data_IF_903386418134
#
_entry.id   IF_903386418134
#
_cell.length_a   1.000
_cell.length_b   1.000
_cell.length_c   1.000
_cell.angle_alpha   90.00
_cell.angle_beta   90.00
_cell.angle_gamma   90.00
#
_symmetry.space_group_name_H-M   'P 1'
#
loop_
_entity.id
_entity.type
_entity.pdbx_description
1 polymer ?
#
# COMPACT_ATOMS: atom_id res chain seq x y z
N UNK A 1 -0.14 -18.05 -4.97
CA UNK A 1 -1.06 -16.92 -5.22
C UNK A 1 -0.43 -15.65 -5.08
N UNK A 2 -0.93 -14.61 -6.44
CA UNK A 2 -0.68 -13.30 -6.42
C UNK A 2 -1.69 -12.36 -5.80
N UNK A 3 -1.22 -10.99 -4.86
CA UNK A 3 -3.16 -10.93 -4.59
C UNK A 3 -2.13 -9.13 -5.33
N UNK A 4 -3.23 -7.91 -4.71
CA UNK A 4 -3.14 -6.69 -5.55
C UNK A 4 -1.49 -6.23 -5.51
N UNK A 5 -1.09 -4.93 -6.39
CA UNK A 5 0.26 -4.31 -6.20
C UNK A 5 -0.45 -3.19 -7.04
N UNK A 6 0.76 -2.40 -7.06
CA UNK A 6 1.02 -1.52 -8.35
C UNK A 6 2.20 -1.36 -9.50
N UNK A 7 2.10 -0.93 -10.32
CA UNK A 7 3.30 -0.50 -11.31
C UNK A 7 3.61 0.94 -11.14
N UNK A 8 4.83 0.82 -10.46
CA UNK A 8 5.64 2.42 -11.31
C UNK A 8 6.43 2.58 -12.35
N UNK A 9 6.64 3.36 -13.12
CA UNK A 9 8.22 3.48 -14.01
C UNK A 9 9.21 4.40 -13.46
N UNK A 10 10.34 3.97 -13.24
CA UNK A 10 11.63 4.64 -12.33
C UNK A 10 12.36 5.93 -13.70
N UNK A 11 13.14 6.40 -13.82
CA UNK A 11 13.78 7.12 -14.42
C UNK A 11 14.57 7.04 -15.82
N UNK A 12 14.38 6.08 -15.40
CA UNK A 12 15.22 5.14 -16.48
C UNK A 12 14.22 4.79 -17.75
N UNK A 13 13.11 4.87 -17.27
CA UNK A 13 11.75 4.32 -18.30
C UNK A 13 11.74 2.69 -17.77
N UNK A 14 12.20 2.24 -16.60
CA UNK A 14 11.51 1.06 -16.47
C UNK A 14 10.47 0.32 -15.68
N UNK A 15 9.73 -0.54 -15.99
CA UNK A 15 8.94 -0.80 -15.16
C UNK A 15 8.70 -1.44 -13.64
N UNK A 16 8.32 -1.24 -12.50
CA UNK A 16 8.63 -2.07 -11.06
C UNK A 16 6.91 -2.60 -10.72
N UNK A 17 6.98 -3.43 -10.51
CA UNK A 17 5.43 -4.15 -10.04
C UNK A 17 5.88 -4.79 -8.93
N UNK A 18 5.24 -4.00 -8.07
CA UNK A 18 5.38 -4.50 -6.30
C UNK A 18 4.09 -5.03 -6.15
N UNK A 19 4.21 -6.12 -5.52
CA UNK A 19 2.88 -7.09 -5.10
C UNK A 19 2.86 -7.92 -4.38
N UNK A 20 1.87 -8.50 -3.55
CA UNK A 20 1.94 -9.58 -2.40
C UNK A 20 1.81 -11.16 -3.26
N UNK A 21 2.95 -11.64 -3.33
CA UNK A 21 3.36 -12.74 -2.84
C UNK A 21 2.40 -13.97 -1.75
N UNK A 22 1.28 -14.48 -1.85
CA UNK A 22 0.61 -15.45 -1.16
C UNK A 22 0.71 -16.89 -0.78
N UNK A 23 1.06 -17.51 0.25
CA UNK A 23 1.04 -18.97 0.21
C UNK A 23 0.81 -19.51 1.78
N UNK A 24 -0.62 -19.79 1.32
CA UNK A 24 -1.58 -20.17 2.47
C UNK A 24 -0.58 -21.72 3.63
N UNK A 25 0.92 -22.54 2.72
CA UNK A 25 1.59 -23.56 2.99
C UNK A 25 2.20 -22.81 4.34
N UNK A 26 3.19 -21.64 3.81
CA UNK A 26 3.74 -21.16 4.36
C UNK A 26 4.00 -21.01 5.94
N UNK A 27 3.11 -20.64 6.79
CA UNK A 27 2.76 -20.44 7.99
C UNK A 27 3.19 -22.15 9.10
N UNK A 28 2.73 -23.40 8.17
CA UNK A 28 3.50 -24.63 8.94
C UNK A 28 4.65 -24.65 8.76
N UNK A 29 5.64 -24.01 7.88
CA UNK A 29 7.03 -24.01 8.02
C UNK A 29 7.36 -22.92 8.73
N UNK A 30 6.47 -22.00 9.78
CA UNK A 30 7.25 -20.94 10.45
C UNK A 30 7.23 -19.56 9.40
N UNK A 31 7.29 -19.56 7.88
CA UNK A 31 7.22 -18.41 7.33
C UNK A 31 5.71 -17.22 7.27
N UNK A 32 6.26 -16.47 6.94
CA UNK A 32 4.55 -15.56 6.74
C UNK A 32 3.95 -15.63 5.43
N UNK A 33 2.61 -15.88 5.88
CA UNK A 33 1.77 -16.06 4.64
C UNK A 33 1.83 -15.09 3.53
N UNK A 34 2.01 -14.01 3.75
CA UNK A 34 2.37 -12.73 2.78
C UNK A 34 3.42 -12.15 2.98
N UNK A 35 3.99 -11.73 1.65
CA UNK A 35 5.64 -11.07 1.30
C UNK A 35 4.79 -10.03 0.15
N UNK A 36 5.55 -9.22 0.15
CA UNK A 36 5.62 -7.98 -1.24
C UNK A 36 6.71 -8.83 -1.91
N UNK A 37 6.45 -9.30 -3.00
CA UNK A 37 7.40 -9.38 -4.64
C UNK A 37 7.61 -8.17 -5.62
N UNK A 38 8.51 -8.29 -5.82
CA UNK A 38 9.14 -7.36 -7.15
C UNK A 38 9.52 -7.76 -8.02
N UNK A 39 8.98 -7.53 -9.63
CA UNK A 39 9.23 -7.50 -11.10
C UNK A 39 9.45 -6.39 -11.75
N UNK A 40 10.20 -6.33 -12.68
CA UNK A 40 10.60 -5.65 -13.38
C UNK A 40 10.44 -5.67 -15.04
N UNK A 41 10.29 -4.90 -15.70
CA UNK A 41 9.55 -4.65 -17.27
C UNK A 41 10.29 -3.91 -17.96
N UNK A 42 10.55 -3.69 -19.38
CA UNK A 42 10.49 -2.65 -20.34
C UNK A 42 9.81 -2.56 -21.31
N UNK A 43 8.63 -3.20 -21.07
CA UNK A 43 7.74 -3.37 -22.16
C UNK A 43 6.43 -3.57 -21.20
N UNK A 44 5.88 -3.85 -20.13
CA UNK A 44 4.66 -4.03 -19.79
C UNK A 44 3.96 -5.48 -19.81
N UNK A 45 4.88 -6.04 -21.09
CA UNK A 45 4.12 -7.38 -21.62
C UNK A 45 5.40 -8.58 -20.83
N UNK A 46 6.49 -8.17 -20.55
CA UNK A 46 7.28 -9.54 -20.61
C UNK A 46 7.98 -8.78 -18.77
N UNK A 47 7.89 -9.64 -17.81
CA UNK A 47 8.21 -9.36 -16.29
C UNK A 47 8.95 -10.49 -15.82
N UNK A 48 10.14 -9.95 -15.16
CA UNK A 48 11.03 -10.70 -14.63
C UNK A 48 10.93 -10.38 -13.24
N UNK A 49 11.15 -11.39 -12.69
CA UNK A 49 11.09 -11.47 -10.99
C UNK A 49 12.72 -11.08 -10.92
N UNK A 50 12.52 -10.18 -9.83
CA UNK A 50 13.56 -9.85 -9.21
C UNK A 50 13.96 -10.94 -8.26
N UNK A 51 15.15 -11.44 -8.26
CA UNK A 51 15.90 -12.20 -6.99
C UNK A 51 14.67 -12.00 -5.48
N UNK A 52 15.27 -12.81 -4.60
CA UNK A 52 14.51 -12.78 -3.23
C UNK A 52 14.91 -11.61 -2.14
N UNK A 53 16.17 -10.64 -3.31
CA UNK A 53 17.17 -9.17 -2.39
C UNK A 53 15.64 -8.30 -2.07
N UNK A 54 14.86 -8.31 -2.77
CA UNK A 54 13.66 -7.21 -2.56
C UNK A 54 12.51 -7.91 -2.19
N UNK A 55 12.52 -8.76 -1.35
CA UNK A 55 11.49 -9.44 -0.54
C UNK A 55 11.08 -8.72 0.87
N UNK A 56 10.04 -8.41 1.07
CA UNK A 56 9.35 -7.36 2.20
C UNK A 56 8.51 -8.31 3.20
N UNK A 57 9.73 -8.34 4.01
CA UNK A 57 8.44 -9.86 5.08
C UNK A 57 8.03 -8.96 6.31
N UNK A 58 7.04 -9.28 6.82
CA UNK A 58 6.06 -8.21 7.90
C UNK A 58 7.14 -8.31 9.27
N UNK A 59 7.59 -7.23 9.42
CA UNK A 59 8.25 -6.59 10.51
C UNK A 59 8.17 -6.73 11.65
N UNK A 60 8.83 -6.80 12.91
CA UNK A 60 8.38 -6.86 14.05
C UNK A 60 7.30 -6.01 14.71
N UNK A 61 6.02 -6.80 15.27
CA UNK A 61 5.00 -5.82 15.81
C UNK A 61 4.01 -5.95 15.33
N UNK A 62 4.08 -6.25 13.68
CA UNK A 62 2.72 -6.92 12.67
C UNK A 62 2.35 -7.93 12.31
N UNK A 63 1.44 -8.42 11.81
CA UNK A 63 0.47 -9.64 11.62
C UNK A 63 1.15 -10.31 10.35
N UNK A 64 1.59 -11.24 10.32
CA UNK A 64 2.45 -11.96 9.36
C UNK A 64 1.48 -12.71 8.66
N UNK A 65 0.49 -12.14 8.86
CA UNK A 65 -0.76 -13.19 7.40
C UNK A 65 -1.45 -11.70 6.60
N UNK A 66 -1.60 -10.74 7.34
CA UNK A 66 -2.12 -9.61 7.05
C UNK A 66 -0.88 -8.40 6.92
N UNK A 67 -0.11 -8.67 5.58
CA UNK A 67 0.70 -7.60 5.21
C UNK A 67 0.74 -7.59 3.87
N UNK A 68 0.25 -6.91 3.15
CA UNK A 68 -0.30 -6.86 1.41
C UNK A 68 -0.44 -5.28 0.93
N UNK A 69 -0.80 -5.78 -0.12
CA UNK A 69 -1.57 -4.27 -1.32
C UNK A 69 -0.50 -3.29 -1.11
N UNK A 70 0.54 -3.53 -1.88
CA UNK A 70 1.59 -2.23 -2.20
C UNK A 70 1.19 -1.15 -2.75
N UNK A 71 1.72 0.27 -2.65
CA UNK A 71 1.41 0.98 -3.88
C UNK A 71 2.84 1.98 -3.86
N UNK A 72 3.37 2.49 -4.96
CA UNK A 72 4.59 2.94 -5.03
C UNK A 72 4.07 4.32 -5.77
N UNK A 73 4.86 5.65 -5.23
CA UNK A 73 4.88 6.67 -6.05
C UNK A 73 6.17 7.22 -5.49
N UNK A 74 6.60 8.29 -6.72
CA UNK A 74 7.51 9.49 -6.01
C UNK A 74 7.39 10.33 -5.79
N UNK A 75 8.05 10.58 -4.24
CA UNK A 75 7.81 11.90 -3.70
C UNK A 75 8.76 13.18 -4.05
N UNK A 76 8.17 14.13 -4.51
CA UNK A 76 9.06 15.33 -5.14
C UNK A 76 9.87 15.95 -4.06
N UNK A 77 9.11 16.03 -2.58
CA UNK A 77 9.57 17.18 -1.44
C UNK A 77 10.76 16.42 -0.75
N UNK A 78 11.10 14.93 -1.01
CA UNK A 78 11.95 14.26 -0.37
C UNK A 78 12.88 13.73 -1.30
N UNK A 79 13.14 13.70 -2.63
CA UNK A 79 13.35 12.99 -3.84
C UNK A 79 13.18 11.39 -3.15
N UNK A 80 12.26 10.88 -3.28
CA UNK A 80 12.52 9.46 -3.02
C UNK A 80 11.55 8.57 -3.72
N UNK A 81 11.45 7.49 -3.44
CA UNK A 81 9.85 6.86 -3.48
C UNK A 81 9.56 6.97 -2.01
N UNK A 82 8.11 6.36 -2.38
CA UNK A 82 7.43 5.96 -0.98
C UNK A 82 6.59 4.50 -1.12
N UNK A 83 7.06 3.75 -0.92
CA UNK A 83 5.83 2.57 -0.68
C UNK A 83 4.79 2.52 0.56
N UNK A 84 3.75 2.54 0.22
CA UNK A 84 2.69 2.11 0.96
C UNK A 84 2.17 0.92 1.28
N UNK A 85 1.88 0.47 2.25
CA UNK A 85 1.05 -1.27 2.25
C UNK A 85 0.08 -1.15 3.38
N UNK A 86 -0.84 -1.79 3.47
CA UNK A 86 -1.85 -2.53 4.26
C UNK A 86 -1.62 -3.56 5.20
N UNK A 87 -1.43 -3.11 6.86
CA UNK A 87 -1.36 -4.15 7.71
C UNK A 87 -2.45 -4.38 8.94
N UNK A 88 -2.16 -4.70 9.92
CA UNK A 88 -2.63 -4.71 11.25
C UNK A 88 -1.51 -5.05 11.85
N UNK A 89 -1.38 -4.71 13.67
CA UNK A 89 -0.65 -4.90 14.57
C UNK A 89 -1.34 -6.56 14.70
N UNK A 90 0.18 -7.35 15.13
CA UNK A 90 0.48 -8.46 15.80
C UNK A 90 -0.87 -8.78 17.19
N UNK A 91 -1.39 -9.73 17.08
CA UNK A 91 -2.12 -10.19 18.05
C UNK A 91 -3.78 -10.54 18.07
N UNK A 92 -4.55 -10.24 19.12
CA UNK A 92 -6.01 -10.22 18.63
C UNK A 92 -6.87 -9.27 17.81
N UNK A 93 -6.90 -10.14 16.10
CA UNK A 93 -8.10 -8.70 15.48
C UNK A 93 -9.45 -7.96 16.66
N UNK A 94 -9.25 -6.83 16.16
CA UNK A 94 -10.00 -5.74 16.71
C UNK A 94 -9.92 -4.44 16.09
N UNK A 95 -11.25 -3.87 16.05
CA UNK A 95 -11.39 -2.18 15.01
C UNK A 95 -10.14 -1.79 15.20
N UNK A 96 -9.28 -1.96 16.09
CA UNK A 96 -8.04 -0.77 16.13
C UNK A 96 -6.72 -1.15 15.93
N UNK A 97 -6.72 -2.16 14.93
CA UNK A 97 -5.18 -2.70 14.71
C UNK A 97 -4.30 -2.38 13.64
N UNK A 98 -5.43 -2.02 12.65
CA UNK A 98 -5.35 -1.74 11.04
C UNK A 98 -4.14 -0.28 11.10
N UNK A 99 -2.85 -0.31 10.17
CA UNK A 99 -2.23 -0.05 9.92
C UNK A 99 -1.79 0.05 9.04
N UNK A 100 -1.57 0.97 7.71
CA UNK A 100 -1.34 1.81 6.83
C UNK A 100 0.62 1.84 7.39
N UNK A 101 1.71 1.43 6.81
CA UNK A 101 2.57 0.69 6.73
C UNK A 101 3.54 1.92 5.99
N UNK A 102 4.70 2.37 5.68
CA UNK A 102 5.69 2.77 4.77
C UNK A 102 7.48 2.25 4.74
N UNK A 103 7.79 2.39 3.42
CA UNK A 103 9.18 1.99 3.09
C UNK A 103 9.66 3.28 2.39
N UNK A 104 10.81 3.89 2.29
CA UNK A 104 11.55 4.63 1.53
C UNK A 104 12.38 4.17 0.95
N UNK A 105 12.89 4.59 -0.44
CA UNK A 105 14.01 4.47 -1.01
C UNK A 105 14.58 5.05 -2.35
N UNK A 106 15.74 5.06 -3.10
CA UNK A 106 16.12 6.17 -3.74
C UNK A 106 16.32 5.74 -4.77
N UNK A 107 16.21 3.92 -5.17
CA UNK A 107 16.47 3.44 -6.27
C UNK A 107 15.67 2.28 -6.78
N UNK A 108 14.42 2.16 -6.30
CA UNK A 108 13.44 1.06 -5.81
C UNK A 108 13.82 -0.65 -5.65
N UNK A 109 14.90 -0.23 -5.26
CA UNK A 109 15.69 -1.68 -4.87
C UNK A 109 15.95 -1.93 -3.33
N UNK A 110 16.58 -0.76 -2.62
CA UNK A 110 17.42 -0.84 -1.58
C UNK A 110 16.20 0.08 -0.72
N UNK A 111 15.03 -0.60 0.25
CA UNK A 111 14.31 -0.10 0.85
C UNK A 111 14.50 0.07 2.76
N UNK A 112 13.90 1.23 2.85
CA UNK A 112 14.30 0.94 4.44
C UNK A 112 12.76 1.53 5.58
N UNK A 113 12.43 0.57 6.02
CA UNK A 113 11.23 0.27 6.80
C UNK A 113 11.41 1.78 7.76
N UNK A 114 10.09 2.60 7.25
CA UNK A 114 10.08 3.94 8.55
C UNK A 114 9.08 3.19 9.30
N UNK A 115 8.24 2.94 9.77
CA UNK A 115 7.14 2.48 9.80
C UNK A 115 5.77 2.69 10.03
N UNK A 116 4.85 3.31 11.06
CA UNK A 116 3.24 3.87 10.35
C UNK A 116 3.61 4.87 9.86
N UNK A 117 2.59 4.81 8.47
CA UNK A 117 2.12 5.93 7.78
C UNK A 117 1.21 6.52 7.91
N UNK A 118 -0.11 5.78 8.49
CA UNK A 118 -1.46 6.06 8.94
C UNK A 118 -1.85 5.15 10.21
N UNK A 119 -2.17 5.19 11.44
CA UNK A 119 -2.66 4.07 12.43
C UNK A 119 -3.64 5.26 13.17
N UNK A 120 -4.72 5.39 12.60
CA UNK A 120 -6.22 6.24 13.17
C UNK A 120 -6.54 5.45 14.51
N UNK A 121 -6.56 4.04 14.61
CA UNK A 121 -6.86 3.54 15.31
C UNK A 121 -8.50 3.08 15.34
N UNK A 122 -8.86 3.24 14.12
CA UNK A 122 -10.48 2.82 14.10
C UNK A 122 -10.66 1.37 13.16
N UNK A 123 -9.67 1.16 12.30
CA UNK A 123 -10.09 -0.27 11.61
C UNK A 123 -9.31 -1.13 12.09
N UNK A 124 -9.98 -2.50 11.77
CA UNK A 124 -9.24 -4.23 12.02
C UNK A 124 -8.13 -4.23 10.88
N UNK A 125 -8.50 -3.88 9.67
CA UNK A 125 -7.31 -3.92 8.51
C UNK A 125 -7.63 -3.02 7.60
N UNK A 126 -5.95 -2.34 7.23
CA UNK A 126 -6.34 -1.14 5.89
C UNK A 126 -5.96 -1.93 4.66
N UNK A 127 -6.66 -2.26 4.01
CA UNK A 127 -6.60 -2.76 2.74
C UNK A 127 -6.04 -1.95 1.06
N UNK A 128 -5.55 -2.27 0.55
CA UNK A 128 -5.54 -1.55 -1.07
C UNK A 128 -5.25 -0.25 -0.91
N UNK A 129 -4.22 0.47 0.00
CA UNK A 129 -3.80 1.63 -0.16
C UNK A 129 -3.45 2.53 -1.25
N UNK A 130 -4.38 3.40 -1.23
CA UNK A 130 -3.70 4.19 -2.25
C UNK A 130 -3.40 5.80 -1.92
N UNK A 131 -2.71 6.11 -2.35
CA UNK A 131 -2.27 7.94 -2.70
C UNK A 131 -1.86 8.58 -3.63
N UNK A 132 -2.13 10.02 -3.21
CA UNK A 132 -2.37 10.98 -4.94
C UNK A 132 -2.94 12.30 -4.13
N UNK A 133 -2.33 13.33 -5.15
CA UNK A 133 -1.86 14.53 -4.87
C UNK A 133 -3.77 15.37 -6.19
N UNK A 134 -4.39 15.77 -5.50
CA UNK A 134 -4.84 17.01 -6.31
C UNK A 134 -4.81 18.62 -5.70
N UNK A 135 -4.58 19.03 -6.75
CA UNK A 135 -3.74 20.37 -6.13
C UNK A 135 -2.66 20.44 -5.03
N UNK A 136 -3.50 21.38 -3.89
CA UNK A 136 -2.53 21.28 -2.88
C UNK A 136 -2.93 20.44 -1.68
N UNK A 137 -3.90 19.19 -2.07
CA UNK A 137 -4.36 18.29 -1.08
C UNK A 137 -4.04 16.95 -1.60
N UNK A 138 -3.22 16.10 -0.40
CA UNK A 138 -2.80 14.83 -0.63
C UNK A 138 -4.19 14.03 0.40
N UNK A 139 -4.65 12.70 -0.90
CA UNK A 139 -5.19 11.48 -0.48
C UNK A 139 -5.01 10.64 -0.26
N UNK A 140 -5.06 9.63 1.04
CA UNK A 140 -5.15 8.44 1.09
C UNK A 140 -6.18 7.59 1.08
N UNK A 141 -6.76 6.98 0.17
CA UNK A 141 -7.62 5.63 0.38
C UNK A 141 -7.65 4.19 0.49
N UNK A 142 -8.02 3.92 1.32
CA UNK A 142 -7.97 2.62 1.80
C UNK A 142 -9.23 1.76 2.12
N UNK A 143 -9.31 0.34 1.65
CA UNK A 143 -10.26 -0.22 2.09
C UNK A 143 -10.43 -0.65 3.25
N UNK A 144 -11.79 -0.58 4.15
CA UNK A 144 -12.09 -1.25 5.39
C UNK A 144 -12.94 -2.23 5.52
N UNK A 145 -12.82 -3.19 6.17
CA UNK A 145 -13.59 -4.50 6.35
C UNK A 145 -14.76 -4.42 7.53
N UNK A 146 -14.10 -3.87 8.64
CA UNK A 146 -14.25 -4.04 10.00
C UNK A 146 -15.55 -3.40 10.45
N UNK A 147 -16.09 -2.60 9.62
CA UNK A 147 -17.24 -1.73 10.13
C UNK A 147 -18.37 -1.83 8.58
N UNK A 148 -17.80 -1.72 7.65
CA UNK A 148 -19.06 -1.28 6.61
C UNK A 148 -18.28 -1.29 5.62
N UNK A 149 -17.18 -2.33 5.46
CA UNK A 149 -16.46 -2.75 4.30
C UNK A 149 -16.97 -2.04 2.99
N UNK A 150 -16.02 -0.88 3.01
CA UNK A 150 -16.38 0.36 2.22
C UNK A 150 -14.20 0.77 2.08
N UNK A 151 -14.64 1.63 1.21
CA UNK A 151 -13.70 2.36 0.76
C UNK A 151 -13.35 3.76 1.24
N UNK A 152 -12.67 4.18 2.24
CA UNK A 152 -12.69 5.43 2.42
C UNK A 152 -11.02 6.48 2.13
N UNK A 153 -11.75 7.99 2.38
CA UNK A 153 -10.84 8.35 1.90
C UNK A 153 -10.03 9.17 2.79
N UNK A 154 -8.64 10.26 3.34
CA UNK A 154 -8.65 11.07 3.91
C UNK A 154 -7.34 11.88 3.36
N UNK A 155 -7.88 13.08 4.01
CA UNK A 155 -6.47 14.61 3.10
C UNK A 155 -6.23 14.65 3.88
N UNK A 156 -4.88 15.61 3.30
CA UNK A 156 -3.71 16.26 4.44
C UNK A 156 -2.86 17.11 3.19
N UNK A 157 -2.46 18.10 4.30
CA UNK A 157 -1.49 19.42 3.62
C UNK A 157 -0.40 18.76 3.52
N UNK A 158 0.16 17.75 3.74
CA UNK A 158 1.60 16.92 3.66
C UNK A 158 0.78 15.88 3.47
N UNK A 159 2.27 15.08 2.77
CA UNK A 159 2.22 13.28 2.86
C UNK A 159 2.49 12.85 4.45
N UNK A 160 2.80 13.79 5.05
CA UNK A 160 2.90 13.37 6.37
C UNK A 160 2.34 13.10 7.31
N UNK A 161 1.02 13.94 6.58
CA UNK A 161 -0.03 13.96 7.36
C UNK A 161 -0.42 15.59 8.21
N UNK A 162 -0.84 15.91 9.36
CA UNK A 162 -2.00 15.37 9.96
C UNK A 162 -2.88 14.73 9.11
N UNK A 163 -3.67 13.47 8.80
CA UNK A 163 -4.96 12.86 8.15
C UNK A 163 -6.24 13.57 8.50
N UNK A 164 -6.83 13.98 8.17
CA UNK A 164 -8.10 14.44 7.97
C UNK A 164 -8.97 13.80 7.52
N UNK A 165 -10.53 13.07 8.75
CA UNK A 165 -11.13 12.91 7.59
C UNK A 165 -12.78 13.75 6.88
N UNK A 166 -12.95 14.15 6.22
CA UNK A 166 -14.23 14.58 5.62
C UNK A 166 -15.67 13.90 6.45
N UNK A 167 -16.35 15.22 6.95
CA UNK A 167 -17.90 14.51 7.01
C UNK A 167 -18.46 13.13 6.62
N UNK A 168 -18.16 13.19 5.44
CA UNK A 168 -18.80 11.57 4.46
C UNK A 168 -17.22 11.29 3.69
N UNK A 169 -16.58 10.38 4.61
CA UNK A 169 -15.66 10.08 4.11
C UNK A 169 -15.66 8.40 3.19
N UNK A 170 -16.72 8.27 2.85
CA UNK A 170 -16.99 7.47 1.29
C UNK A 170 -17.54 8.25 0.16
N UNK A 171 -17.03 7.40 -0.74
CA UNK A 171 -17.47 8.29 -2.50
C UNK A 171 -18.11 7.15 -3.09
N UNK A 172 -18.56 6.63 -3.09
CA UNK A 172 -19.74 5.61 -3.60
C UNK A 172 -20.45 4.89 -2.30
N UNK A 173 -21.25 3.73 -2.86
CA UNK A 173 -22.30 3.51 -1.95
C UNK A 173 -21.42 1.96 -1.31
N UNK A 174 -22.78 1.54 -0.36
CA UNK A 174 -22.65 0.29 0.25
C UNK A 174 -21.13 -0.85 -0.53
N UNK A 175 -20.08 -1.19 0.20
CA UNK A 175 -19.12 -2.16 -0.28
C UNK A 175 -18.89 -1.88 -2.05
N UNK A 176 -18.59 -1.10 -2.22
CA UNK A 176 -17.00 -0.36 -3.08
C UNK A 176 -15.97 -0.36 -2.35
N UNK A 177 -15.04 -1.58 -2.80
CA UNK A 177 -14.66 -2.40 -2.22
C UNK A 177 -12.86 -2.43 -3.35
N UNK A 178 -12.02 -2.16 -2.29
CA UNK A 178 -10.66 -2.35 -3.23
C UNK A 178 -10.40 -1.29 -4.66
N UNK A 179 -10.78 -0.37 -4.84
CA UNK A 179 -10.77 0.37 -5.84
C UNK A 179 -9.32 1.38 -5.88
N UNK A 180 -8.60 0.99 -7.00
CA UNK A 180 -7.83 1.62 -7.21
C UNK A 180 -7.60 3.35 -8.01
N UNK A 181 -6.79 4.31 -8.11
CA UNK A 181 -6.95 5.17 -9.13
C UNK A 181 -5.76 5.47 -10.36
N UNK A 182 -5.92 6.01 -10.95
CA UNK A 182 -4.87 6.78 -11.73
C UNK A 182 -4.76 7.96 -12.59
N UNK A 183 -4.14 8.37 -13.08
CA UNK A 183 -4.77 9.69 -13.80
C UNK A 183 -4.60 9.59 -15.02
N UNK A 184 -5.34 10.16 -15.63
CA UNK A 184 -5.82 10.35 -17.29
C UNK A 184 -5.90 11.36 -17.27
N UNK A 185 -4.89 12.36 -18.28
CA UNK A 185 -5.40 13.62 -18.49
C UNK A 185 -5.45 14.44 -18.03
N UNK A 186 -5.31 14.72 -16.81
CA UNK A 186 -5.11 15.42 -15.94
C UNK A 186 -6.24 15.57 -15.14
N UNK A 187 -7.25 14.25 -15.17
CA UNK A 187 -8.29 14.18 -14.43
C UNK A 187 -7.66 12.26 -13.67
N UNK A 188 -8.10 12.64 -12.86
CA UNK A 188 -7.96 11.29 -11.50
C UNK A 188 -9.10 10.38 -11.56
N UNK A 189 -9.19 8.95 -12.25
CA UNK A 189 -10.14 8.32 -12.32
C UNK A 189 -10.23 6.78 -11.30
N UNK A 190 -11.09 6.56 -10.91
CA UNK A 190 -11.30 5.48 -9.80
C UNK A 190 -11.61 4.45 -10.49
#
# INVERSE_FOLDING_TARGET
FIFAGSVCEDRDGVYHAFYTGFNRDYPKQGKPSQVLMHAISHDLKNWEKTNDEVTFTPQPGYDPDDWRDPFVLWDDEENQYILILGTRLAGDKHRQTGRTVYFTSTDLTNWTFEGDFWAPDLFTMHEMPDLFKIGEWWYLITTEYSHASKQVYRMAKSLKGPWIAPEDDGFDGRAYYAGRTFELNGQRII
#
